data_IF_643244655779
#
_entry.id   IF_643244655779
#
_cell.length_a   1.000
_cell.length_b   1.000
_cell.length_c   1.000
_cell.angle_alpha   90.00
_cell.angle_beta   90.00
_cell.angle_gamma   90.00
#
_symmetry.space_group_name_H-M   'P 1'
#
loop_
_entity.id
_entity.type
_entity.pdbx_description
1 polymer ?
#
# COMPACT_ATOMS: atom_id res chain seq x y z
N UNK A 1 -24.53 36.04 -27.01
CA UNK A 1 -23.36 35.19 -27.20
C UNK A 1 -23.40 34.70 -26.16
N UNK A 2 -23.82 33.26 -26.17
CA UNK A 2 -23.60 32.06 -25.21
C UNK A 2 -22.38 31.34 -25.69
N UNK A 3 -21.94 30.58 -24.90
CA UNK A 3 -21.04 29.40 -25.09
C UNK A 3 -20.97 28.87 -23.47
N UNK A 4 -21.47 27.33 -23.88
CA UNK A 4 -21.67 25.98 -23.25
C UNK A 4 -20.55 25.99 -22.75
N UNK A 5 -20.35 25.37 -21.82
CA UNK A 5 -20.06 24.18 -21.45
C UNK A 5 -18.65 23.40 -21.86
N UNK A 6 -18.04 22.92 -20.50
CA UNK A 6 -17.41 21.53 -20.52
C UNK A 6 -17.08 21.69 -19.31
N UNK A 7 -17.87 20.59 -18.18
CA UNK A 7 -17.44 20.45 -16.82
C UNK A 7 -17.34 19.30 -16.91
N UNK A 8 -15.95 18.42 -16.78
CA UNK A 8 -15.14 17.16 -17.13
C UNK A 8 -16.31 16.54 -15.89
N UNK A 9 -17.25 15.77 -16.31
CA UNK A 9 -17.62 14.66 -15.42
C UNK A 9 -16.73 14.07 -14.74
N UNK A 10 -16.77 14.21 -13.29
CA UNK A 10 -16.31 13.42 -11.96
C UNK A 10 -16.71 12.13 -12.28
N UNK A 11 -15.93 11.08 -12.66
CA UNK A 11 -16.26 9.85 -12.82
C UNK A 11 -16.28 8.91 -11.51
N UNK A 12 -16.88 8.15 -11.07
CA UNK A 12 -17.08 7.86 -9.75
C UNK A 12 -16.00 6.98 -9.57
N UNK A 13 -14.56 7.00 -9.50
CA UNK A 13 -13.75 6.19 -8.95
C UNK A 13 -14.74 5.00 -7.92
N UNK A 14 -15.06 3.57 -8.79
CA UNK A 14 -15.16 2.42 -7.86
C UNK A 14 -14.21 2.60 -6.62
N UNK A 15 -14.21 2.99 -5.34
CA UNK A 15 -13.67 2.61 -4.39
C UNK A 15 -14.05 1.24 -3.77
N UNK A 16 -13.16 0.43 -4.55
CA UNK A 16 -12.73 -1.03 -3.85
C UNK A 16 -12.13 -0.63 -2.56
N UNK A 17 -12.88 -1.69 -1.55
CA UNK A 17 -12.11 -0.97 0.06
C UNK A 17 -10.96 -1.45 -0.44
N UNK A 18 -9.96 -0.82 -0.04
CA UNK A 18 -8.42 -0.70 -0.35
C UNK A 18 -7.99 -0.80 1.48
N UNK A 19 -7.92 -2.25 1.41
CA UNK A 19 -7.21 -2.68 2.19
C UNK A 19 -5.73 -2.20 2.87
N UNK A 20 -5.59 -0.84 3.65
CA UNK A 20 -4.50 -0.63 4.24
C UNK A 20 -4.29 -0.95 5.86
N UNK A 21 -3.36 -1.65 5.55
CA UNK A 21 -2.80 -2.45 7.29
C UNK A 21 -0.82 -1.30 6.50
N UNK A 22 -1.67 -0.72 8.38
CA UNK A 22 -0.18 0.09 8.78
C UNK A 22 0.11 -0.65 9.91
N UNK A 23 1.69 -0.64 10.24
CA UNK A 23 2.24 -1.66 11.09
C UNK A 23 3.79 -1.18 11.26
N UNK A 24 4.78 -1.68 11.83
CA UNK A 24 6.21 -1.30 12.32
C UNK A 24 6.25 -2.77 11.04
N UNK A 25 6.84 -2.46 9.92
CA UNK A 25 8.25 -3.45 9.06
C UNK A 25 9.58 -4.12 10.62
N UNK A 26 8.84 -5.07 11.11
CA UNK A 26 10.14 -5.35 11.78
C UNK A 26 11.41 -6.14 11.25
N UNK A 27 10.78 -7.06 10.29
CA UNK A 27 12.34 -7.40 9.46
C UNK A 27 11.77 -8.04 7.98
N UNK A 28 12.93 -7.78 6.94
CA UNK A 28 12.64 -8.29 5.87
C UNK A 28 13.32 -10.23 5.87
N UNK A 29 12.61 -10.65 5.44
CA UNK A 29 13.11 -11.86 5.21
C UNK A 29 14.01 -12.51 4.10
N UNK A 30 13.06 -11.75 3.10
CA UNK A 30 13.86 -11.99 1.81
C UNK A 30 13.81 -10.27 0.97
N UNK A 31 14.39 -10.04 0.20
CA UNK A 31 14.59 -8.61 -0.63
C UNK A 31 15.25 -9.30 -1.94
N UNK A 32 14.36 -9.06 -2.96
CA UNK A 32 15.17 -9.18 -4.81
C UNK A 32 15.15 -7.63 -5.12
N UNK A 33 15.98 -7.03 -5.26
CA UNK A 33 16.72 -5.77 -5.75
C UNK A 33 16.17 -5.56 -7.13
N UNK A 34 16.50 -7.00 -8.21
CA UNK A 34 16.07 -7.14 -9.56
C UNK A 34 14.65 -6.50 -9.89
N UNK A 35 13.64 -7.09 -9.05
CA UNK A 35 12.37 -7.07 -9.74
C UNK A 35 11.81 -6.11 -8.48
N UNK A 36 12.26 -5.14 -6.97
CA UNK A 36 11.88 -5.23 -6.02
C UNK A 36 10.77 -6.46 -4.97
N UNK A 37 10.73 -7.91 -5.18
CA UNK A 37 10.17 -8.45 -4.41
C UNK A 37 10.86 -8.94 -3.21
N UNK A 38 9.87 -8.61 -2.20
CA UNK A 38 10.06 -8.25 -0.88
C UNK A 38 9.10 -9.13 0.26
N UNK A 39 10.08 -10.07 1.08
CA UNK A 39 9.43 -10.49 2.14
C UNK A 39 9.65 -10.33 3.40
N UNK A 40 8.86 -9.46 3.90
CA UNK A 40 8.65 -9.41 5.43
C UNK A 40 7.76 -9.75 5.96
N UNK A 41 8.29 -9.57 7.13
CA UNK A 41 7.07 -9.63 8.89
C UNK A 41 7.30 -8.28 9.01
N UNK A 42 5.54 -8.07 9.29
CA UNK A 42 4.84 -6.60 9.63
C UNK A 42 3.89 -7.03 10.91
N UNK A 43 4.20 -5.92 11.93
CA UNK A 43 3.72 -5.90 13.25
C UNK A 43 2.52 -4.91 12.68
N UNK A 44 1.17 -5.28 12.71
CA UNK A 44 0.16 -3.82 12.66
C UNK A 44 -0.33 -3.80 13.82
N UNK A 45 -0.05 -2.16 13.57
CA UNK A 45 -0.63 -1.43 15.17
C UNK A 45 -2.03 -1.31 15.47
N UNK A 46 -2.74 -1.81 14.55
CA UNK A 46 -4.52 -1.83 14.64
C UNK A 46 -4.90 -3.12 15.37
N UNK A 47 -4.27 -3.43 16.66
CA UNK A 47 -4.36 -4.64 17.70
C UNK A 47 -3.90 -5.93 17.14
N UNK A 48 -3.77 -6.39 16.17
CA UNK A 48 -3.13 -7.76 16.40
C UNK A 48 -2.05 -8.01 16.55
N UNK A 49 -1.67 -8.80 17.57
CA UNK A 49 -0.78 -9.23 18.18
C UNK A 49 0.18 -10.34 17.13
N UNK A 50 -0.75 -10.57 16.50
CA UNK A 50 -0.10 -11.93 15.29
C UNK A 50 0.62 -11.04 14.74
N UNK A 51 1.67 -11.12 13.86
CA UNK A 51 3.15 -10.93 12.81
C UNK A 51 2.53 -11.19 12.15
N UNK A 52 2.20 -11.00 10.82
CA UNK A 52 1.49 -10.95 9.54
C UNK A 52 3.19 -10.94 8.53
N UNK A 53 2.96 -12.23 7.54
CA UNK A 53 4.29 -12.11 6.27
C UNK A 53 3.62 -11.28 5.65
N UNK A 54 3.91 -9.93 4.95
CA UNK A 54 3.52 -9.81 3.28
C UNK A 54 4.92 -10.03 2.69
N UNK A 55 3.94 -10.18 1.11
CA UNK A 55 4.72 -10.43 0.33
C UNK A 55 4.54 -10.04 -1.20
N UNK A 56 5.63 -9.43 -1.82
CA UNK A 56 4.95 -8.39 -2.95
C UNK A 56 6.06 -7.93 -3.34
N UNK A 57 5.67 -6.68 -4.07
CA UNK A 57 6.94 -6.01 -5.33
C UNK A 57 6.98 -4.65 -4.56
N UNK A 58 7.53 -4.80 -3.00
CA UNK A 58 7.61 -3.26 -2.18
C UNK A 58 8.15 -2.70 -2.69
N UNK A 59 8.10 -1.58 -3.79
CA UNK A 59 8.93 -0.43 -4.11
C UNK A 59 9.07 0.78 -3.23
N UNK A 60 10.09 1.18 -2.67
CA UNK A 60 10.07 2.05 -1.88
C UNK A 60 9.85 1.87 -0.37
N UNK A 61 9.91 0.77 0.13
CA UNK A 61 9.39 0.03 1.88
C UNK A 61 10.83 0.18 2.05
N UNK A 62 11.00 1.12 3.52
CA UNK A 62 12.14 0.91 4.17
C UNK A 62 11.56 -0.01 5.49
N UNK A 63 12.52 -0.45 6.05
CA UNK A 63 12.34 -0.61 8.12
C UNK A 63 11.98 0.86 8.81
N UNK A 64 10.89 0.45 9.32
CA UNK A 64 11.07 1.28 10.42
C UNK A 64 9.73 2.85 9.55
N UNK A 65 9.40 2.61 8.57
CA UNK A 65 8.59 3.83 8.02
C UNK A 65 7.19 3.53 8.16
N UNK A 66 6.65 4.38 8.53
CA UNK A 66 5.07 4.46 9.06
C UNK A 66 4.08 5.02 8.02
#
# INVERSE_FOLDING_TARGET
MQTSSSSPLSSPASTLPQESLQGTLEKFIYHNEDNHYLVATLTPDRGARDKVTIVGNLVGVQCGEV
#
